data_IF_498134103598
#
_entry.id   IF_498134103598
#
_cell.length_a   1.000
_cell.length_b   1.000
_cell.length_c   1.000
_cell.angle_alpha   90.00
_cell.angle_beta   90.00
_cell.angle_gamma   90.00
#
_symmetry.space_group_name_H-M   'P 1'
#
loop_
_entity.id
_entity.type
_entity.pdbx_description
1 polymer ?
#
# COMPACT_ATOMS: atom_id res chain seq x y z
N UNK A 1 -90.83 31.68 -13.41
CA UNK A 1 -89.83 30.43 -13.97
C UNK A 1 -88.89 30.81 -14.09
N UNK A 2 -87.55 30.87 -13.41
CA UNK A 2 -86.26 31.20 -13.89
C UNK A 2 -85.61 29.88 -13.40
N UNK A 3 -84.74 29.18 -14.37
CA UNK A 3 -83.97 28.03 -14.07
C UNK A 3 -82.73 28.55 -13.65
N UNK A 4 -82.27 27.80 -12.34
CA UNK A 4 -81.38 28.60 -12.05
C UNK A 4 -79.91 27.10 -12.24
N UNK A 5 -78.80 27.24 -13.09
CA UNK A 5 -78.05 26.35 -13.96
C UNK A 5 -76.93 26.68 -12.69
N UNK A 6 -76.65 25.65 -12.16
CA UNK A 6 -75.06 25.24 -10.99
C UNK A 6 -74.20 25.16 -11.89
N UNK A 7 -73.14 26.19 -12.39
CA UNK A 7 -72.23 25.94 -12.99
C UNK A 7 -70.95 24.85 -11.99
N UNK A 8 -70.45 23.62 -12.22
CA UNK A 8 -69.44 22.74 -11.56
C UNK A 8 -68.07 23.44 -11.70
N UNK A 9 -67.73 24.33 -10.56
CA UNK A 9 -65.90 24.45 -11.08
C UNK A 9 -65.26 23.20 -10.76
N UNK A 10 -64.63 22.87 -12.11
CA UNK A 10 -63.92 22.20 -11.96
C UNK A 10 -62.25 22.60 -11.36
N UNK A 11 -61.80 22.14 -9.87
CA UNK A 11 -60.83 22.23 -9.22
C UNK A 11 -59.66 21.28 -9.88
N UNK A 12 -58.43 22.02 -10.65
CA UNK A 12 -57.03 21.63 -11.21
C UNK A 12 -56.20 21.41 -10.31
N UNK A 13 -55.92 20.32 -9.30
CA UNK A 13 -55.44 20.42 -8.51
C UNK A 13 -53.42 20.16 -9.16
N UNK A 14 -52.70 21.17 -8.99
CA UNK A 14 -51.43 21.91 -9.57
C UNK A 14 -50.71 20.58 -8.38
N UNK A 15 -50.07 19.05 -9.14
CA UNK A 15 -49.23 18.70 -7.94
C UNK A 15 -47.62 18.95 -8.05
N UNK A 16 -47.41 19.77 -7.35
CA UNK A 16 -45.66 20.17 -7.11
C UNK A 16 -44.79 18.72 -7.01
N UNK A 17 -44.42 18.27 -7.95
CA UNK A 17 -43.29 16.98 -8.12
C UNK A 17 -42.28 17.98 -7.62
N UNK A 18 -41.78 17.50 -6.68
CA UNK A 18 -40.42 18.08 -5.87
C UNK A 18 -39.77 17.08 -6.44
N UNK A 19 -38.48 17.17 -7.57
CA UNK A 19 -37.74 16.39 -7.45
C UNK A 19 -36.57 16.54 -6.69
N UNK A 20 -36.29 15.61 -5.61
CA UNK A 20 -35.28 15.42 -4.60
C UNK A 20 -33.78 15.14 -5.66
N UNK A 21 -33.24 16.05 -5.79
CA UNK A 21 -31.56 15.76 -6.41
C UNK A 21 -31.18 15.16 -5.58
N UNK A 22 -30.75 14.16 -5.37
CA UNK A 22 -29.99 13.21 -4.27
C UNK A 22 -28.21 13.68 -4.97
N UNK A 23 -27.93 14.75 -4.90
CA UNK A 23 -26.44 14.65 -4.96
C UNK A 23 -25.46 13.40 -3.91
N UNK A 24 -24.82 12.44 -5.07
CA UNK A 24 -24.40 12.04 -4.45
C UNK A 24 -22.88 12.19 -4.31
N UNK A 25 -22.70 12.77 -3.36
CA UNK A 25 -21.13 13.04 -3.50
C UNK A 25 -20.09 12.15 -3.51
N UNK A 26 -19.58 11.79 -4.56
CA UNK A 26 -18.14 11.22 -5.02
C UNK A 26 -16.88 11.75 -3.90
N UNK A 27 -17.18 10.66 -2.60
CA UNK A 27 -15.98 10.90 -2.14
C UNK A 27 -14.58 10.96 -2.33
N UNK A 28 -13.65 11.85 -2.66
CA UNK A 28 -12.58 12.07 -3.01
C UNK A 28 -11.73 10.85 -2.16
N UNK A 29 -11.10 10.07 -3.32
CA UNK A 29 -10.32 8.90 -2.48
C UNK A 29 -9.36 9.21 -1.52
N UNK A 30 -9.49 8.25 -0.24
CA UNK A 30 -8.47 8.98 0.70
C UNK A 30 -6.76 9.13 0.18
N UNK A 31 -6.63 7.68 -0.42
CA UNK A 31 -4.95 7.78 -0.76
C UNK A 31 -5.09 7.63 -2.49
N UNK A 32 -4.36 8.63 -3.00
CA UNK A 32 -4.18 8.89 -3.94
C UNK A 32 -2.62 8.77 -4.36
N UNK A 33 -2.46 8.03 -5.66
CA UNK A 33 -1.31 7.35 -5.84
C UNK A 33 -0.58 8.29 -7.23
N UNK A 34 0.09 8.90 -7.39
CA UNK A 34 0.96 9.80 -8.23
C UNK A 34 1.98 8.85 -8.93
N UNK A 35 1.46 8.59 -10.48
CA UNK A 35 2.70 7.71 -11.18
C UNK A 35 3.95 8.75 -11.11
N UNK A 36 5.16 7.58 -11.72
CA UNK A 36 6.44 8.03 -11.61
C UNK A 36 5.57 9.09 -13.58
N UNK A 37 6.63 10.07 -13.80
CA UNK A 37 6.54 10.84 -15.12
C UNK A 37 6.91 9.77 -16.48
N UNK A 38 6.15 10.64 -17.66
CA UNK A 38 6.46 9.95 -18.75
C UNK A 38 6.09 8.23 -19.35
N UNK A 39 4.94 7.84 -18.24
CA UNK A 39 4.91 6.05 -18.41
C UNK A 39 5.48 5.34 -17.49
N UNK A 40 7.13 5.57 -17.16
CA UNK A 40 7.95 4.92 -16.58
C UNK A 40 7.14 3.89 -16.03
N UNK A 41 7.09 2.54 -15.81
CA UNK A 41 6.49 1.14 -15.52
C UNK A 41 7.30 1.21 -14.27
N UNK A 42 8.03 1.45 -13.65
CA UNK A 42 8.78 1.15 -12.29
C UNK A 42 7.93 0.98 -11.18
N UNK A 43 7.72 -0.32 -10.40
CA UNK A 43 7.12 -0.59 -9.43
C UNK A 43 6.98 0.56 -7.97
N UNK A 44 6.88 1.87 -8.63
CA UNK A 44 6.31 2.80 -7.02
C UNK A 44 5.81 3.98 -7.83
N UNK A 45 5.36 4.54 -6.65
CA UNK A 45 4.82 6.01 -7.23
C UNK A 45 5.40 7.18 -7.03
N UNK A 46 5.70 8.23 -7.76
CA UNK A 46 6.40 9.16 -7.48
C UNK A 46 5.95 10.20 -6.26
N UNK A 47 4.29 9.93 -5.78
CA UNK A 47 4.03 10.58 -4.70
C UNK A 47 2.83 9.55 -3.98
N UNK A 48 2.33 9.72 -3.01
CA UNK A 48 1.35 9.65 -2.20
C UNK A 48 0.44 10.40 -1.51
N UNK A 49 -0.87 10.27 -1.92
CA UNK A 49 -1.39 11.42 -1.38
C UNK A 49 -2.02 10.98 -0.11
N UNK A 50 -2.18 11.21 1.18
CA UNK A 50 -3.34 10.20 1.76
C UNK A 50 -3.84 11.64 2.33
N UNK A 51 -5.42 12.04 2.59
CA UNK A 51 -6.10 12.72 3.12
C UNK A 51 -6.80 12.33 3.93
N UNK A 52 -7.29 13.09 4.87
CA UNK A 52 -7.93 12.88 6.29
C UNK A 52 -9.40 11.56 5.87
N UNK A 53 -9.51 11.50 7.07
CA UNK A 53 -10.63 9.51 7.04
C UNK A 53 -9.48 8.30 6.94
N UNK A 54 -8.28 8.65 7.44
CA UNK A 54 -7.82 7.31 7.32
C UNK A 54 -6.62 7.86 8.68
N UNK A 55 -6.77 6.37 8.79
CA UNK A 55 -5.61 5.97 9.75
C UNK A 55 -4.11 5.72 9.76
N UNK A 56 -2.98 6.65 10.03
CA UNK A 56 -1.63 6.27 9.73
C UNK A 56 -1.21 5.08 10.75
N UNK A 57 -1.25 3.93 10.01
CA UNK A 57 -0.33 2.55 10.79
C UNK A 57 1.63 2.76 10.40
N UNK A 58 2.38 3.19 11.24
CA UNK A 58 3.59 2.99 11.13
C UNK A 58 4.18 1.48 11.75
N UNK A 59 4.69 0.40 10.27
CA UNK A 59 5.43 -0.67 10.97
C UNK A 59 6.88 -0.38 10.97
N UNK A 60 7.46 -1.41 12.31
CA UNK A 60 8.44 -1.12 12.80
C UNK A 60 9.37 -2.07 11.59
N UNK A 61 10.91 -1.37 11.49
CA UNK A 61 11.71 -2.32 10.81
C UNK A 61 11.71 -3.88 10.29
N UNK A 62 11.56 -4.71 9.26
CA UNK A 62 11.73 -5.93 9.82
C UNK A 62 12.87 -6.69 8.94
N UNK A 63 13.57 -7.61 9.42
CA UNK A 63 14.71 -7.92 9.12
C UNK A 63 14.46 -8.86 8.50
N UNK A 64 15.51 -9.99 7.65
CA UNK A 64 14.85 -11.35 7.18
C UNK A 64 14.90 -12.50 7.96
N UNK A 65 13.98 -13.67 7.54
CA UNK A 65 14.35 -14.86 9.00
C UNK A 65 15.31 -15.70 8.45
N UNK A 66 15.59 -16.27 9.31
CA UNK A 66 16.92 -17.18 8.78
C UNK A 66 16.06 -18.64 8.29
N UNK A 67 16.90 -18.68 7.61
CA UNK A 67 16.69 -20.11 6.96
C UNK A 67 16.84 -21.42 7.46
N UNK A 68 17.71 -21.17 7.79
CA UNK A 68 18.73 -22.67 8.62
C UNK A 68 17.78 -22.87 10.17
N UNK A 69 16.82 -22.80 10.35
CA UNK A 69 15.59 -22.36 10.99
C UNK A 69 15.94 -24.05 12.67
N UNK A 70 15.98 -24.85 11.96
CA UNK A 70 16.55 -26.35 12.06
C UNK A 70 17.78 -26.92 12.56
N UNK A 71 19.15 -25.67 12.44
CA UNK A 71 20.10 -26.29 13.13
C UNK A 71 20.50 -25.84 14.24
N UNK A 72 21.34 -26.27 14.31
CA UNK A 72 22.05 -27.01 16.14
C UNK A 72 21.98 -25.19 17.19
N UNK A 73 21.54 -25.18 18.22
CA UNK A 73 21.46 -24.32 19.13
C UNK A 73 22.74 -23.30 19.04
N UNK A 74 23.24 -21.71 18.73
CA UNK A 74 24.50 -21.67 18.69
C UNK A 74 25.00 -21.28 16.74
N UNK A 75 24.44 -22.29 16.19
CA UNK A 75 24.49 -21.88 14.89
C UNK A 75 24.82 -20.15 14.54
N UNK A 76 25.09 -19.94 13.51
CA UNK A 76 24.81 -18.50 13.22
C UNK A 76 23.88 -18.77 11.82
N UNK A 77 23.23 -18.00 12.00
CA UNK A 77 21.99 -17.17 11.32
C UNK A 77 22.10 -17.03 9.82
N UNK A 78 21.64 -18.23 8.94
CA UNK A 78 21.57 -18.29 7.24
C UNK A 78 20.89 -17.48 7.20
N UNK A 79 20.41 -16.60 6.30
CA UNK A 79 19.09 -15.73 5.38
C UNK A 79 19.35 -15.84 3.63
N UNK A 80 20.42 -16.15 3.09
CA UNK A 80 19.78 -16.39 1.81
C UNK A 80 20.52 -15.40 0.75
N UNK A 81 20.17 -14.94 -0.18
CA UNK A 81 20.79 -14.21 -1.03
C UNK A 81 19.88 -12.91 -0.88
N UNK A 82 20.09 -11.36 -1.75
CA UNK A 82 18.50 -10.10 -1.62
C UNK A 82 17.71 -10.40 -1.99
N UNK A 83 17.25 -11.60 -2.96
CA UNK A 83 16.29 -12.20 -3.31
C UNK A 83 15.30 -12.19 -1.84
N UNK A 84 16.04 -13.59 -1.73
CA UNK A 84 15.23 -14.66 -0.79
C UNK A 84 15.02 -13.52 0.43
N UNK A 85 15.82 -12.83 1.07
CA UNK A 85 16.03 -11.77 2.16
C UNK A 85 14.71 -10.62 1.94
N UNK A 86 14.64 -10.10 0.75
CA UNK A 86 13.31 -9.48 0.22
C UNK A 86 11.90 -10.12 0.25
N UNK A 87 11.89 -11.38 -0.05
CA UNK A 87 10.48 -12.25 -0.06
C UNK A 87 10.52 -12.13 1.45
N UNK A 88 11.38 -12.73 2.09
CA UNK A 88 10.91 -12.88 3.80
C UNK A 88 10.88 -11.54 4.88
N UNK A 89 11.65 -11.10 4.05
CA UNK A 89 10.97 -9.51 5.02
C UNK A 89 9.36 -8.60 4.68
N UNK A 90 9.29 -8.83 3.31
CA UNK A 90 7.73 -8.39 2.82
C UNK A 90 6.60 -9.51 3.13
N UNK A 91 6.97 -10.95 3.21
CA UNK A 91 6.39 -11.70 3.71
C UNK A 91 6.11 -11.39 5.33
N UNK A 92 7.02 -11.16 5.95
CA UNK A 92 7.01 -10.50 7.94
C UNK A 92 5.61 -9.56 7.39
N UNK A 93 6.45 -8.30 6.91
CA UNK A 93 5.73 -7.30 6.65
C UNK A 93 4.22 -7.21 6.36
N UNK A 94 3.53 -8.11 5.48
CA UNK A 94 2.39 -8.70 4.76
C UNK A 94 1.47 -9.43 5.53
N UNK A 95 2.48 -10.14 6.94
CA UNK A 95 1.62 -11.00 7.79
C UNK A 95 1.28 -10.16 9.16
N UNK A 96 2.19 -8.87 8.88
CA UNK A 96 1.96 -7.82 10.26
C UNK A 96 0.96 -7.19 10.11
N UNK A 97 1.00 -6.79 8.73
CA UNK A 97 -0.79 -5.91 7.85
C UNK A 97 -1.67 -6.84 8.41
N UNK A 98 -1.72 -7.79 7.59
CA UNK A 98 -3.06 -8.73 7.64
C UNK A 98 -3.53 -8.80 9.48
N UNK A 99 -3.11 -8.95 10.10
CA UNK A 99 -3.34 -8.85 11.67
C UNK A 99 -3.88 -7.49 11.91
N UNK A 100 -3.69 -6.40 11.21
CA UNK A 100 -4.04 -5.14 11.44
C UNK A 100 -5.74 -5.05 10.83
N UNK A 101 -5.97 -5.95 9.81
CA UNK A 101 -6.62 -6.03 8.76
C UNK A 101 -6.49 -5.00 7.46
N UNK A 102 -5.03 -4.95 7.20
CA UNK A 102 -4.56 -3.75 5.96
C UNK A 102 -4.07 -5.45 5.23
N UNK A 103 -3.42 -4.47 3.77
CA UNK A 103 -2.69 -5.72 3.05
C UNK A 103 -1.66 -4.72 2.54
N UNK A 104 -0.72 -5.38 1.32
CA UNK A 104 0.36 -4.24 1.05
C UNK A 104 0.07 -3.53 0.10
N UNK A 105 -1.36 -3.81 -0.29
CA UNK A 105 -2.25 -2.51 -0.99
C UNK A 105 -1.78 -1.31 -0.28
N UNK A 106 -2.38 -1.24 1.28
CA UNK A 106 -2.42 -0.37 1.63
C UNK A 106 -1.33 0.37 2.19
N UNK A 107 -0.21 -0.14 1.80
CA UNK A 107 1.16 0.60 2.22
C UNK A 107 1.32 2.02 1.39
N UNK A 108 1.61 2.99 1.64
CA UNK A 108 2.37 4.22 0.79
C UNK A 108 3.61 4.69 0.97
N UNK A 109 4.21 4.61 1.74
CA UNK A 109 5.62 4.62 2.27
C UNK A 109 5.92 3.40 2.49
N UNK A 110 7.38 3.09 1.84
CA UNK A 110 8.73 2.41 2.46
C UNK A 110 9.73 2.59 2.20
N UNK A 111 10.64 2.48 3.15
CA UNK A 111 12.08 2.76 3.22
C UNK A 111 12.74 1.05 3.20
N UNK A 112 13.61 1.34 2.74
CA UNK A 112 14.75 0.03 2.35
C UNK A 112 16.18 0.49 3.31
N UNK A 113 16.45 0.19 3.97
CA UNK A 113 17.71 -0.37 3.98
C UNK A 113 18.83 -1.33 3.53
N UNK A 114 19.65 -1.35 2.92
CA UNK A 114 20.50 -2.28 2.48
C UNK A 114 21.93 -2.16 3.37
N UNK A 115 22.76 -3.66 3.30
CA UNK A 115 23.97 -3.55 3.53
C UNK A 115 24.46 -3.82 2.20
N UNK A 116 25.88 -3.71 2.23
CA UNK A 116 26.62 -3.94 1.30
C UNK A 116 26.51 -5.38 1.55
N UNK A 117 26.69 -6.10 -0.15
CA UNK A 117 26.40 -7.56 -0.50
C UNK A 117 27.49 -7.86 -0.75
N UNK A 118 28.17 -9.04 0.10
CA UNK A 118 29.37 -10.03 -0.42
C UNK A 118 29.42 -10.51 -1.88
N UNK A 119 28.24 -11.03 -1.98
CA UNK A 119 27.91 -11.79 -2.66
C UNK A 119 27.86 -10.84 -4.31
N UNK A 120 27.73 -9.43 -3.89
CA UNK A 120 27.56 -8.31 -5.51
C UNK A 120 28.50 -7.40 -5.26
N UNK A 121 29.78 -7.64 -5.36
CA UNK A 121 31.13 -6.79 -5.53
C UNK A 121 30.93 -5.62 -3.41
N UNK A 122 30.76 -5.96 -2.55
CA UNK A 122 30.31 -5.67 -1.50
C UNK A 122 29.40 -4.19 -1.94
N UNK A 123 28.93 -4.48 -2.91
CA UNK A 123 27.90 -3.27 -2.85
C UNK A 123 26.47 -3.65 -2.88
N UNK A 124 25.82 -2.50 -3.22
CA UNK A 124 24.23 -2.21 -3.15
C UNK A 124 23.86 -3.32 -3.98
N UNK A 125 22.78 -4.27 -3.70
CA UNK A 125 22.54 -4.97 -4.72
C UNK A 125 20.70 -5.08 -5.19
N UNK A 126 20.62 -3.50 -5.67
CA UNK A 126 19.10 -2.83 -6.23
C UNK A 126 18.82 -4.44 -6.84
N UNK A 127 19.64 -5.51 -7.73
CA UNK A 127 18.98 -5.90 -8.67
C UNK A 127 18.11 -7.16 -8.04
N UNK A 128 18.58 -7.59 -6.81
CA UNK A 128 18.21 -8.80 -5.77
C UNK A 128 17.21 -8.21 -5.12
N UNK A 129 17.21 -6.90 -4.72
CA UNK A 129 15.91 -6.40 -3.78
C UNK A 129 14.73 -6.40 -4.99
N UNK A 130 15.29 -6.00 -6.44
CA UNK A 130 13.70 -5.67 -7.15
C UNK A 130 13.53 -7.33 -7.77
N UNK A 131 14.67 -8.17 -7.59
CA UNK A 131 13.39 -9.62 -7.65
C UNK A 131 12.76 -10.16 -6.77
N UNK A 132 12.79 -9.63 -5.41
CA UNK A 132 12.15 -9.85 -4.81
C UNK A 132 10.86 -8.75 -4.61
N UNK A 133 11.19 -7.60 -4.58
CA UNK A 133 9.77 -6.73 -4.22
C UNK A 133 9.04 -6.36 -5.57
N UNK A 134 9.15 -7.08 -6.57
CA UNK A 134 8.16 -7.16 -7.99
C UNK A 134 7.09 -8.15 -7.35
N UNK A 135 7.17 -9.10 -6.72
CA UNK A 135 6.62 -10.18 -6.73
C UNK A 135 5.20 -9.70 -5.31
N UNK A 136 5.62 -8.59 -5.26
CA UNK A 136 4.60 -8.10 -3.73
C UNK A 136 4.06 -6.66 -4.46
N UNK A 137 4.84 -5.59 -5.32
CA UNK A 137 4.00 -4.71 -5.56
C UNK A 137 4.25 -4.20 -6.83
N UNK A 138 2.91 -3.77 -7.37
CA UNK A 138 2.92 -3.40 -9.14
C UNK A 138 2.54 -4.54 -9.67
N UNK A 139 2.12 -5.93 -9.18
CA UNK A 139 1.79 -6.75 -9.54
C UNK A 139 0.41 -6.97 -10.02
N UNK A 140 -0.74 -8.20 -11.32
CA UNK A 140 -1.48 -7.56 -11.43
C UNK A 140 -2.87 -7.53 -10.19
N UNK A 141 -2.54 -8.29 -9.63
CA UNK A 141 -3.17 -8.75 -8.55
C UNK A 141 -3.08 -7.59 -7.21
N UNK A 142 -2.31 -6.93 -7.40
CA UNK A 142 -1.86 -5.69 -6.21
C UNK A 142 -0.89 -5.17 -7.33
N UNK A 143 -1.81 -3.98 -7.73
CA UNK A 143 -1.32 -2.70 -8.70
C UNK A 143 -0.90 -1.62 -7.72
N UNK A 144 -0.89 -1.32 -6.48
CA UNK A 144 -0.94 -0.45 -5.68
C UNK A 144 0.55 -0.17 -5.13
N UNK A 145 1.05 0.73 -5.54
CA UNK A 145 2.06 1.22 -5.50
C UNK A 145 2.91 2.23 -4.22
N UNK A 146 3.93 1.71 -3.55
CA UNK A 146 4.33 3.14 -2.43
C UNK A 146 5.20 3.92 -3.20
N UNK A 147 5.20 5.20 -2.40
CA UNK A 147 6.48 6.17 -2.31
C UNK A 147 7.32 5.17 -2.03
N UNK A 148 8.72 4.91 -2.62
CA UNK A 148 10.02 4.28 -2.16
C UNK A 148 11.46 5.11 -2.25
N UNK A 149 12.23 4.88 -0.65
CA UNK A 149 13.78 5.11 -1.14
C UNK A 149 14.36 4.14 -0.20
N UNK A 150 15.14 3.51 -1.10
CA UNK A 150 16.05 2.44 -1.01
C UNK A 150 17.59 3.12 -0.89
N UNK A 151 17.92 2.66 0.33
CA UNK A 151 19.97 3.35 0.68
C UNK A 151 20.58 2.40 1.29
N UNK A 152 22.20 2.17 0.49
CA UNK A 152 23.19 1.57 1.38
C UNK A 152 23.10 2.21 2.56
N UNK A 153 23.57 1.55 3.86
CA UNK A 153 23.57 1.48 5.08
C UNK A 153 25.81 1.06 5.35
N UNK A 154 25.84 1.64 6.20
CA UNK A 154 27.05 0.81 6.78
C UNK A 154 26.70 -0.60 7.37
N UNK A 155 26.07 -0.54 7.94
CA UNK A 155 25.73 -1.86 8.69
C UNK A 155 23.85 -2.24 9.03
N UNK A 156 23.59 -3.64 9.44
CA UNK A 156 22.51 -3.68 9.78
C UNK A 156 22.41 -4.09 11.19
N UNK A 157 21.80 -4.31 12.24
CA UNK A 157 21.81 -4.95 13.33
C UNK A 157 21.98 -6.71 13.89
N UNK A 158 20.97 -7.05 12.53
CA UNK A 158 21.58 -8.79 12.11
C UNK A 158 23.07 -8.87 11.47
N UNK A 159 23.98 -9.33 11.97
CA UNK A 159 24.91 -9.91 10.93
C UNK A 159 24.82 -10.97 9.84
N UNK A 160 24.79 -10.62 8.64
CA UNK A 160 24.43 -11.47 7.47
C UNK A 160 22.94 -10.77 7.08
N UNK A 161 22.34 -10.42 7.44
CA UNK A 161 20.95 -9.44 7.15
C UNK A 161 21.81 -8.15 5.99
N UNK A 162 20.75 -8.66 4.74
CA UNK A 162 21.60 -7.78 3.51
C UNK A 162 20.40 -6.35 3.02
N UNK A 163 19.25 -6.68 4.05
CA UNK A 163 18.29 -5.42 4.04
C UNK A 163 17.40 -5.71 5.33
N UNK A 164 17.14 -4.14 5.74
CA UNK A 164 15.62 -4.32 6.43
C UNK A 164 14.80 -3.07 5.61
N UNK A 165 13.44 -3.27 6.02
CA UNK A 165 12.45 -2.51 5.73
C UNK A 165 11.53 -2.46 6.52
N UNK A 166 11.19 -1.25 6.40
CA UNK A 166 10.05 -0.41 7.36
C UNK A 166 8.81 0.08 6.27
N UNK A 167 7.61 0.42 6.33
CA UNK A 167 6.66 0.72 5.66
C UNK A 167 5.79 1.41 6.76
N UNK A 168 4.89 2.65 6.44
CA UNK A 168 3.74 3.28 6.57
C UNK A 168 2.62 2.51 5.98
N UNK A 169 1.54 2.52 6.32
CA UNK A 169 0.47 2.33 5.29
C UNK A 169 -0.57 3.35 6.10
N UNK A 170 -1.89 3.20 5.18
CA UNK A 170 -3.10 3.97 5.78
C UNK A 170 -4.41 3.08 5.56
N UNK A 171 -5.05 3.12 6.15
CA UNK A 171 -5.93 2.40 6.59
C UNK A 171 -7.52 3.53 6.82
N UNK A 172 -8.03 2.88 5.47
CA UNK A 172 -9.31 3.95 5.16
C UNK A 172 -10.26 3.67 6.74
N UNK A 173 -11.22 4.20 6.98
CA UNK A 173 -12.53 4.42 8.14
C UNK A 173 -13.59 3.82 7.60
#
# INVERSE_FOLDING_TARGET
>A
MQKIERRRGVMLALGLIAAVVTCVAVGAEAVVRTPLPDGNPFPISAAVTVRGGVDTVYVSGALPSAINKDAPKGTAPVYGDMETQTVSVLTSIKGTLAKLGLGMGDVVKMTVFMAADPAYDNKLNFPGLMAGYSQFFGTKDQPNKPARSAVQVAALVAPGALLEIEVIAAKPH
#
